data_IF_969896884985
#
_entry.id   IF_969896884985
#
_cell.length_a   1.000
_cell.length_b   1.000
_cell.length_c   1.000
_cell.angle_alpha   90.00
_cell.angle_beta   90.00
_cell.angle_gamma   90.00
#
_symmetry.space_group_name_H-M   'P 1'
#
loop_
_entity.id
_entity.type
_entity.pdbx_description
1 polymer ?
#
# COMPACT_ATOMS: atom_id res chain seq x y z
N UNK A 1 -16.58 23.44 20.91
CA UNK A 1 -16.83 22.75 22.26
C UNK A 1 -18.02 21.58 22.02
N UNK A 2 -17.45 20.30 22.17
CA UNK A 2 -18.00 19.27 22.00
C UNK A 2 -19.35 19.68 23.75
N UNK A 3 -20.68 19.55 23.29
CA UNK A 3 -21.58 19.16 24.40
C UNK A 3 -21.24 17.88 24.95
N UNK A 4 -20.78 17.89 26.58
CA UNK A 4 -20.48 16.46 27.19
C UNK A 4 -22.44 16.14 27.01
N UNK A 5 -22.49 14.99 26.39
CA UNK A 5 -23.61 14.31 26.20
C UNK A 5 -23.85 13.47 27.46
N UNK A 6 -24.18 13.68 28.18
CA UNK A 6 -24.72 12.95 29.37
C UNK A 6 -24.71 10.99 29.32
N UNK A 7 -24.23 10.68 30.33
CA UNK A 7 -23.84 9.36 30.16
C UNK A 7 -25.55 8.44 29.88
N UNK A 8 -26.71 8.94 30.61
CA UNK A 8 -27.73 8.46 29.83
C UNK A 8 -28.44 8.84 28.75
N UNK A 9 -27.87 9.64 28.04
CA UNK A 9 -28.16 10.16 26.28
C UNK A 9 -27.09 9.42 25.66
N UNK A 10 -26.53 8.71 26.01
CA UNK A 10 -25.53 7.56 25.11
C UNK A 10 -26.18 6.17 25.04
N UNK A 11 -26.88 6.10 26.54
CA UNK A 11 -27.70 4.99 26.66
C UNK A 11 -28.83 4.98 26.05
N UNK A 12 -29.59 5.94 25.98
CA UNK A 12 -30.59 6.17 25.02
C UNK A 12 -30.29 5.64 23.62
N UNK A 13 -29.28 6.07 22.67
CA UNK A 13 -29.11 6.15 22.01
C UNK A 13 -28.54 4.69 21.44
N UNK A 14 -27.83 4.35 22.66
CA UNK A 14 -27.49 2.24 22.46
C UNK A 14 -28.75 1.76 22.29
N UNK A 15 -29.91 2.07 22.70
CA UNK A 15 -31.11 1.31 22.88
C UNK A 15 -31.82 1.75 21.24
N UNK A 16 -32.15 2.99 21.32
CA UNK A 16 -32.84 3.55 19.83
C UNK A 16 -32.07 2.74 18.87
N UNK A 17 -30.28 2.59 18.62
CA UNK A 17 -30.12 2.44 17.24
C UNK A 17 -29.62 0.84 17.59
N UNK A 18 -29.74 0.20 18.63
CA UNK A 18 -29.22 -1.43 18.94
C UNK A 18 -27.96 -1.78 18.88
N UNK A 19 -26.94 -1.04 19.45
CA UNK A 19 -25.75 -1.00 19.57
C UNK A 19 -25.11 -0.79 21.03
N UNK A 20 -23.96 -1.13 21.38
CA UNK A 20 -23.33 -1.38 22.48
C UNK A 20 -22.78 -0.61 22.55
N UNK A 21 -22.82 0.42 24.00
CA UNK A 21 -22.78 1.93 24.48
C UNK A 21 -21.25 1.95 23.96
N UNK A 22 -19.89 1.40 24.18
CA UNK A 22 -18.87 1.39 23.54
C UNK A 22 -18.84 1.49 21.87
N UNK A 23 -19.48 0.94 21.00
CA UNK A 23 -19.56 1.82 19.41
C UNK A 23 -20.31 2.75 19.58
N UNK A 24 -21.35 3.55 20.14
CA UNK A 24 -21.98 4.78 20.36
C UNK A 24 -20.46 5.73 20.78
N UNK A 25 -19.99 5.68 21.78
CA UNK A 25 -18.36 6.40 21.53
C UNK A 25 -17.15 6.26 21.09
N UNK A 26 -17.36 5.08 20.08
CA UNK A 26 -16.61 5.00 18.89
C UNK A 26 -16.65 6.06 17.86
N UNK A 27 -17.96 5.94 17.68
CA UNK A 27 -18.54 6.74 16.36
C UNK A 27 -18.33 8.21 16.83
N UNK A 28 -18.78 8.78 18.19
CA UNK A 28 -18.72 9.99 18.66
C UNK A 28 -17.29 10.43 18.51
N UNK A 29 -15.78 9.27 19.02
CA UNK A 29 -14.55 9.61 18.47
C UNK A 29 -14.43 9.74 17.45
N UNK A 30 -14.65 8.94 16.43
CA UNK A 30 -14.74 9.53 15.38
C UNK A 30 -14.74 10.51 14.17
N UNK A 31 -16.31 10.72 14.53
CA UNK A 31 -17.16 12.21 14.49
C UNK A 31 -15.98 13.10 14.66
N UNK A 32 -15.87 13.14 15.92
CA UNK A 32 -14.70 14.58 16.89
C UNK A 32 -13.28 14.55 15.73
N UNK A 33 -12.87 13.17 15.15
CA UNK A 33 -11.63 13.45 14.51
C UNK A 33 -12.10 13.77 12.59
N UNK A 34 -13.08 13.52 12.44
CA UNK A 34 -13.87 13.67 10.85
C UNK A 34 -13.24 12.16 10.25
N UNK A 35 -13.31 11.29 10.63
CA UNK A 35 -13.04 10.02 10.39
C UNK A 35 -13.82 8.91 9.90
N UNK A 36 -15.25 9.29 10.10
CA UNK A 36 -16.10 8.18 10.10
C UNK A 36 -16.42 6.90 8.74
N UNK A 37 -16.07 8.32 7.59
CA UNK A 37 -15.91 7.71 6.53
C UNK A 37 -14.55 6.73 6.32
N UNK A 38 -13.49 6.70 7.16
CA UNK A 38 -12.45 5.85 7.40
C UNK A 38 -12.29 4.37 7.42
N UNK A 39 -11.96 3.69 6.31
CA UNK A 39 -12.80 2.37 6.64
C UNK A 39 -10.81 1.92 6.15
N UNK A 40 -10.56 1.68 7.54
CA UNK A 40 -9.10 0.87 7.87
C UNK A 40 -9.09 -0.73 6.76
N UNK A 41 -8.35 -0.39 5.92
CA UNK A 41 -8.41 -2.16 4.87
C UNK A 41 -7.07 -2.40 5.54
N UNK A 42 -7.08 -3.92 5.97
CA UNK A 42 -6.23 -4.71 6.88
C UNK A 42 -4.93 -4.25 6.07
N UNK A 43 -3.99 -4.02 6.61
CA UNK A 43 -2.62 -3.95 6.48
C UNK A 43 -2.51 -5.31 6.12
N UNK A 44 -2.20 -5.28 4.43
CA UNK A 44 -2.01 -6.89 4.33
C UNK A 44 -0.22 -7.20 4.97
N UNK A 45 0.20 -8.66 4.58
CA UNK A 45 1.87 -9.18 4.77
C UNK A 45 2.35 -8.58 4.27
N UNK A 46 3.19 -7.40 5.24
CA UNK A 46 4.35 -6.46 4.30
C UNK A 46 5.48 -7.30 3.50
N UNK A 47 5.42 -6.21 2.24
CA UNK A 47 6.22 -6.62 1.28
C UNK A 47 7.50 -7.49 1.97
N UNK A 48 8.46 -8.34 0.85
CA UNK A 48 9.92 -8.71 1.05
C UNK A 48 10.51 -7.36 0.72
N UNK A 49 10.31 -7.53 -0.26
CA UNK A 49 10.97 -6.13 -1.04
C UNK A 49 10.61 -4.96 -0.30
N UNK A 50 11.73 -4.14 0.55
CA UNK A 50 11.31 -2.92 1.31
C UNK A 50 11.62 -1.97 0.33
N UNK A 51 11.53 -0.66 0.79
CA UNK A 51 11.66 0.90 -0.04
C UNK A 51 13.61 0.88 -0.01
N UNK A 52 14.34 0.46 0.64
CA UNK A 52 15.82 0.30 0.81
C UNK A 52 16.27 -0.53 -0.94
N UNK A 53 15.52 -1.61 -1.03
CA UNK A 53 15.87 -2.54 -2.02
C UNK A 53 15.24 -1.88 -3.38
N UNK A 54 14.00 -1.25 -3.14
CA UNK A 54 13.44 -0.51 -4.32
C UNK A 54 14.04 0.79 -4.48
N UNK A 55 15.06 1.64 -3.67
CA UNK A 55 15.86 2.49 -4.22
C UNK A 55 17.30 2.00 -4.99
N UNK A 56 17.61 1.00 -4.50
CA UNK A 56 18.77 0.15 -5.41
C UNK A 56 18.54 -0.18 -6.33
N UNK A 57 17.61 -0.84 -6.82
CA UNK A 57 16.56 -1.33 -8.32
C UNK A 57 16.41 -0.07 -9.20
N UNK A 58 16.49 0.93 -8.14
CA UNK A 58 16.23 2.47 -9.07
C UNK A 58 17.73 2.52 -9.85
N UNK A 59 18.64 2.78 -8.81
CA UNK A 59 19.94 2.78 -8.98
C UNK A 59 20.72 2.16 -10.29
N UNK A 60 20.45 0.84 -10.06
CA UNK A 60 20.49 -0.25 -11.12
C UNK A 60 20.22 -0.03 -12.46
N UNK A 61 18.77 0.48 -12.34
CA UNK A 61 18.42 0.79 -13.84
C UNK A 61 18.98 1.93 -14.13
N UNK A 62 19.25 2.94 -13.56
CA UNK A 62 19.87 4.32 -13.90
C UNK A 62 21.47 4.08 -14.55
N UNK A 63 22.13 3.18 -14.12
CA UNK A 63 23.69 3.05 -14.07
C UNK A 63 23.49 2.13 -15.47
N UNK A 64 22.08 0.68 -15.86
CA UNK A 64 22.40 0.01 -16.92
C UNK A 64 21.01 -0.33 -17.09
N UNK A 65 20.15 0.59 -18.17
CA UNK A 65 19.24 0.84 -18.96
C UNK A 65 18.66 -0.72 -19.50
N UNK A 66 19.80 -0.85 -20.50
CA UNK A 66 19.55 -2.11 -20.97
C UNK A 66 19.50 -3.66 -20.26
N UNK A 67 19.54 -3.52 -19.06
CA UNK A 67 20.24 -4.65 -18.41
C UNK A 67 18.46 -5.20 -18.24
N UNK A 68 18.58 -6.38 -18.21
CA UNK A 68 16.71 -7.83 -18.57
C UNK A 68 16.93 -7.51 -16.71
N UNK A 69 15.24 -7.26 -16.53
CA UNK A 69 14.76 -8.09 -15.47
C UNK A 69 15.63 -9.06 -14.77
N UNK A 70 16.27 -10.32 -15.10
CA UNK A 70 17.02 -11.17 -14.38
C UNK A 70 18.42 -10.82 -14.24
N UNK A 71 19.18 -9.79 -15.40
CA UNK A 71 19.94 -9.49 -14.49
C UNK A 71 19.84 -8.06 -13.48
N UNK A 72 19.13 -7.41 -13.28
CA UNK A 72 18.70 -6.52 -11.66
C UNK A 72 18.15 -7.66 -10.54
N UNK A 73 17.56 -8.80 -11.17
CA UNK A 73 17.44 -9.51 -9.11
C UNK A 73 18.80 -9.92 -9.24
N UNK A 74 19.70 -10.39 -10.08
CA UNK A 74 21.34 -10.86 -9.70
C UNK A 74 21.93 -9.87 -9.02
N UNK A 75 21.74 -8.72 -9.72
CA UNK A 75 22.36 -7.76 -9.11
C UNK A 75 22.06 -7.15 -7.97
N UNK A 76 20.55 -7.33 -7.36
CA UNK A 76 20.15 -6.79 -6.41
C UNK A 76 20.36 -7.83 -5.27
N UNK A 77 20.77 -9.18 -5.53
CA UNK A 77 20.82 -10.15 -5.17
C UNK A 77 22.36 -10.02 -3.90
N UNK A 78 23.14 -9.90 -5.28
CA UNK A 78 24.69 -9.42 -4.81
C UNK A 78 25.01 -8.46 -3.93
N UNK A 79 24.13 -7.14 -4.30
CA UNK A 79 24.13 -6.19 -3.20
C UNK A 79 23.61 -5.97 -1.71
N UNK A 80 22.86 -6.83 -2.27
CA UNK A 80 21.48 -7.03 -0.56
C UNK A 80 21.59 -8.10 -0.14
N UNK A 81 21.89 -9.38 -0.63
CA UNK A 81 21.84 -10.51 -0.20
C UNK A 81 20.27 -11.05 -0.61
N UNK A 82 19.62 -10.39 -0.89
CA UNK A 82 17.84 -10.64 -1.30
C UNK A 82 17.79 -11.26 -2.31
N UNK A 83 17.65 -12.52 -2.12
CA UNK A 83 16.95 -13.53 -3.53
C UNK A 83 15.52 -13.31 -3.83
N UNK A 84 15.36 -12.46 -4.75
CA UNK A 84 14.22 -12.25 -6.10
C UNK A 84 13.92 -12.61 -7.28
N UNK A 85 12.96 -13.17 -7.56
CA UNK A 85 12.22 -13.24 -8.98
C UNK A 85 12.45 -12.03 -9.77
N UNK A 86 12.58 -12.25 -11.03
CA UNK A 86 12.59 -11.32 -11.82
C UNK A 86 11.35 -10.53 -11.95
N UNK A 87 9.95 -11.58 -11.54
CA UNK A 87 8.77 -11.03 -11.37
C UNK A 87 8.30 -10.11 -10.71
N UNK A 88 9.30 -10.11 -9.49
CA UNK A 88 9.22 -8.95 -7.93
C UNK A 88 9.73 -8.18 -8.73
N UNK A 89 10.65 -7.81 -9.39
CA UNK A 89 11.54 -6.77 -10.32
C UNK A 89 10.31 -6.05 -11.06
N UNK A 90 9.54 -6.92 -12.18
CA UNK A 90 9.03 -6.34 -13.12
C UNK A 90 7.85 -5.27 -12.18
N UNK A 91 7.14 -6.21 -10.99
CA UNK A 91 6.15 -5.63 -9.93
C UNK A 91 7.31 -4.16 -8.94
N UNK A 92 8.13 -4.47 -8.70
CA UNK A 92 8.65 -2.72 -8.15
C UNK A 92 8.70 -2.17 -9.59
N UNK A 93 9.57 -2.22 -10.38
CA UNK A 93 9.07 -0.92 -11.97
C UNK A 93 8.13 -0.48 -11.89
N UNK A 94 7.02 -1.91 -11.79
CA UNK A 94 5.43 -1.20 -12.63
C UNK A 94 4.77 0.09 -11.00
N UNK A 95 5.31 -0.59 -10.13
CA UNK A 95 4.73 0.74 -8.97
C UNK A 95 5.51 1.87 -8.91
N UNK A 96 6.61 1.77 -9.76
CA UNK A 96 7.20 3.37 -9.75
C UNK A 96 7.05 4.07 -11.18
N UNK A 97 5.90 3.04 -11.44
CA UNK A 97 5.68 3.69 -13.39
C UNK A 97 6.83 3.89 -14.51
N UNK A 98 7.62 2.71 -14.18
CA UNK A 98 8.40 2.24 -15.26
C UNK A 98 7.93 0.91 -16.12
N UNK A 99 7.58 1.76 -17.62
CA UNK A 99 7.25 0.81 -18.51
C UNK A 99 8.65 0.07 -19.53
N UNK A 100 8.14 -1.26 -19.91
CA UNK A 100 8.98 -1.53 -21.28
C UNK A 100 9.25 -0.68 -22.10
N UNK A 101 9.47 -0.21 -23.17
CA UNK A 101 9.41 0.80 -24.39
C UNK A 101 9.26 -0.37 -25.26
N UNK A 102 7.91 -0.44 -25.44
CA UNK A 102 7.01 -1.27 -26.39
C UNK A 102 7.38 -0.92 -27.84
N UNK A 103 8.19 -0.93 -28.85
CA UNK A 103 8.13 -0.51 -29.99
C UNK A 103 6.99 -0.14 -30.39
N UNK A 104 6.91 0.95 -30.66
CA UNK A 104 5.15 0.75 -31.17
C UNK A 104 5.02 0.17 -32.79
N UNK A 105 5.89 -0.29 -33.28
CA UNK A 105 5.66 -1.36 -34.59
C UNK A 105 5.42 -2.82 -34.92
N UNK A 106 4.99 -3.45 -33.31
CA UNK A 106 4.78 -4.82 -33.03
C UNK A 106 3.18 -4.07 -33.38
N UNK A 107 2.80 -4.42 -34.32
CA UNK A 107 1.48 -4.60 -34.88
C UNK A 107 0.92 -6.15 -34.36
N UNK A 108 -0.18 -6.51 -33.81
CA UNK A 108 -0.61 -8.13 -33.46
C UNK A 108 -0.83 -8.37 -34.65
N UNK A 109 -0.34 -9.97 -35.37
CA UNK A 109 -0.81 -10.41 -36.46
C UNK A 109 -2.36 -10.87 -35.68
N UNK A 110 -3.70 -10.74 -36.32
CA UNK A 110 -4.66 -11.22 -36.46
C UNK A 110 -4.83 -12.95 -36.75
#
# INVERSE_FOLDING_TARGET
MLLALQESDLQSVARTFQVGLQTVQLYLKKHAAGTLDQVKSPSGRRRTVQTEHEQILLQLLEEDADASLEEHARLLEEKTGLKISYRTVDRVFARHGITYKKNAGRVRAE
#
